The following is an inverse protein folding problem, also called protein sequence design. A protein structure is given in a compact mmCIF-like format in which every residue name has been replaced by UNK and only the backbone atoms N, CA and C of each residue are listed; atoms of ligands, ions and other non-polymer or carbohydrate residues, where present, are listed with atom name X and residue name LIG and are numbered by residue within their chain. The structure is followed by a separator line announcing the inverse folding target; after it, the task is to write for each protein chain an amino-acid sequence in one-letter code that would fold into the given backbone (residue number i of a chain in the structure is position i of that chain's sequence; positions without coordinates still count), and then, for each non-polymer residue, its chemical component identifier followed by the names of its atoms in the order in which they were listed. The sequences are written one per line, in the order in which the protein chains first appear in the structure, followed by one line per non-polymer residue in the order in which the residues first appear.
data_IF_339821560829
#
_entry.id   IF_339821560829
#
_cell.length_a   1.000
_cell.length_b   1.000
_cell.length_c   1.000
_cell.angle_alpha   90.00
_cell.angle_beta   90.00
_cell.angle_gamma   90.00
#
_symmetry.space_group_name_H-M   'P 1'
#
loop_
_entity.id
_entity.type
_entity.pdbx_description
1 polymer ?
#
# COMPACT_ATOMS: atom_id res chain seq x y z
N UNK A 1 -9.54 3.64 3.29
CA UNK A 1 -9.43 2.29 4.11
C UNK A 1 -8.20 1.89 3.54
N UNK A 2 -8.22 1.53 2.41
CA UNK A 2 -6.52 1.10 1.83
C UNK A 2 -6.11 2.36 1.08
N UNK A 3 -4.72 2.10 0.87
CA UNK A 3 -3.89 3.45 0.05
C UNK A 3 -3.43 3.14 -1.44
N UNK A 4 -3.70 1.52 -1.43
CA UNK A 4 -3.50 0.82 -3.04
C UNK A 4 -4.74 0.08 -3.26
N UNK A 5 -5.02 -0.10 -4.65
CA UNK A 5 -5.78 -0.85 -5.33
C UNK A 5 -4.84 -1.60 -6.04
N UNK A 6 -5.29 -3.32 -5.35
CA UNK A 6 -4.39 -4.25 -6.31
C UNK A 6 -5.76 -5.31 -7.37
N UNK A 7 -5.41 -5.68 -8.71
CA UNK A 7 -6.15 -6.52 -9.34
C UNK A 7 -5.76 -7.18 -9.74
N UNK A 8 -5.72 -8.76 -9.57
CA UNK A 8 -5.50 -10.04 -9.99
C UNK A 8 -5.49 -10.08 -11.36
N UNK A 9 -4.96 -10.24 -12.17
CA UNK A 9 -5.85 -10.14 -13.62
C UNK A 9 -5.97 -12.12 -13.88
N UNK A 10 -7.27 -11.80 -14.59
CA UNK A 10 -8.11 -12.96 -14.80
C UNK A 10 -8.74 -12.67 -16.66
N UNK A 11 -9.88 -13.61 -16.60
CA UNK A 11 -10.28 -13.90 -17.54
C UNK A 11 -11.70 -12.70 -17.88
N UNK A 12 -11.38 -11.53 -18.87
CA UNK A 12 -12.86 -10.80 -19.05
C UNK A 12 -14.30 -11.66 -18.91
N UNK A 13 -14.38 -12.58 -19.28
CA UNK A 13 -15.52 -13.61 -19.14
C UNK A 13 -15.81 -14.11 -17.89
N UNK A 14 -14.90 -14.29 -17.20
CA UNK A 14 -15.16 -15.01 -15.93
C UNK A 14 -14.08 -14.44 -15.06
N UNK A 15 -13.95 -13.04 -14.36
CA UNK A 15 -13.02 -12.80 -13.34
C UNK A 15 -13.02 -13.21 -12.30
N UNK A 16 -13.85 -13.96 -11.78
CA UNK A 16 -14.05 -14.63 -10.25
C UNK A 16 -13.31 -15.29 -9.95
N UNK A 17 -12.92 -14.98 -8.85
CA UNK A 17 -11.57 -15.68 -8.02
C UNK A 17 -11.97 -16.42 -6.66
N UNK A 18 -11.88 -17.18 -6.29
CA UNK A 18 -12.20 -17.81 -4.88
C UNK A 18 -11.33 -17.10 -3.82
N UNK A 19 -11.33 -16.50 -2.75
CA UNK A 19 -10.89 -16.13 -1.68
C UNK A 19 -10.08 -16.62 -1.32
N UNK A 20 -9.58 -17.97 -1.15
CA UNK A 20 -8.73 -19.16 -1.29
C UNK A 20 -7.77 -19.12 -1.77
N UNK A 21 -7.86 -18.83 -3.45
CA UNK A 21 -6.70 -18.50 -4.36
C UNK A 21 -6.35 -17.45 -4.34
N UNK A 22 -7.17 -16.65 -4.58
CA UNK A 22 -6.34 -14.82 -4.56
C UNK A 22 -5.30 -14.68 -3.65
N UNK A 23 -5.96 -15.10 -2.09
CA UNK A 23 -4.28 -15.32 -0.91
C UNK A 23 -3.61 -16.01 -1.65
N UNK A 24 -3.50 -16.88 -2.09
CA UNK A 24 -2.67 -18.05 -2.44
C UNK A 24 -1.73 -17.24 -3.26
N UNK A 25 -2.12 -16.63 -4.61
CA UNK A 25 -1.55 -15.55 -5.69
C UNK A 25 -0.89 -15.04 -4.69
N UNK A 26 -1.34 -13.96 -4.10
CA UNK A 26 -0.80 -12.59 -3.63
C UNK A 26 0.36 -13.17 -2.84
N UNK A 27 0.11 -14.21 -1.79
CA UNK A 27 1.64 -14.68 -0.93
C UNK A 27 2.64 -15.51 -2.07
N UNK A 28 2.57 -16.26 -2.81
CA UNK A 28 3.34 -16.43 -3.31
C UNK A 28 4.25 -15.44 -4.65
N UNK A 29 3.73 -14.05 -4.82
CA UNK A 29 4.09 -12.62 -5.64
C UNK A 29 4.72 -12.17 -4.42
N UNK A 30 4.34 -12.06 -3.25
CA UNK A 30 5.32 -11.62 -2.70
C UNK A 30 6.36 -12.20 -1.57
N UNK A 31 6.32 -13.28 -1.74
CA UNK A 31 7.57 -14.08 -1.44
C UNK A 31 8.68 -14.21 -2.85
N UNK A 32 7.82 -14.14 -3.98
CA UNK A 32 9.10 -14.14 -4.63
C UNK A 32 10.17 -12.86 -4.95
N UNK A 33 8.34 -11.72 -4.99
CA UNK A 33 9.76 -10.56 -4.67
C UNK A 33 10.46 -10.46 -3.58
N UNK A 34 9.93 -10.79 -2.30
CA UNK A 34 11.21 -10.67 -1.16
C UNK A 34 12.29 -11.38 -1.17
N UNK A 35 12.62 -12.50 -1.55
CA UNK A 35 13.57 -13.84 -1.61
C UNK A 35 14.20 -13.92 -2.62
N UNK A 36 13.52 -13.56 -4.00
CA UNK A 36 14.31 -13.95 -5.49
C UNK A 36 14.87 -12.39 -5.80
N UNK A 37 14.29 -11.04 -5.36
CA UNK A 37 15.07 -10.16 -5.98
C UNK A 37 16.18 -9.56 -4.71
N UNK A 38 17.11 -9.68 -4.55
CA UNK A 38 17.93 -8.64 -3.65
C UNK A 38 17.70 -7.12 -3.48
N UNK A 39 16.59 -6.56 -3.70
CA UNK A 39 16.53 -5.28 -4.70
C UNK A 39 16.49 -4.96 -2.99
N UNK A 40 17.43 -3.79 -2.31
CA UNK A 40 17.79 -2.73 -1.29
C UNK A 40 17.19 -3.02 -0.26
N UNK A 41 18.19 -4.34 0.95
CA UNK A 41 18.81 -3.79 2.00
C UNK A 41 20.31 -3.22 2.51
N UNK A 42 20.02 -1.68 1.75
CA UNK A 42 20.59 -1.39 2.10
C UNK A 42 21.07 -0.78 3.82
N UNK A 43 21.77 0.11 4.26
CA UNK A 43 22.45 0.10 5.59
C UNK A 43 21.32 1.42 5.99
N UNK A 44 20.53 1.97 5.31
CA UNK A 44 19.71 2.99 5.56
C UNK A 44 18.51 3.28 5.06
N UNK A 45 17.24 2.10 5.25
CA UNK A 45 16.47 2.37 4.87
C UNK A 45 15.39 3.45 4.95
N UNK A 46 14.98 4.24 3.79
CA UNK A 46 13.69 4.85 3.65
C UNK A 46 12.78 4.47 4.12
N UNK A 47 12.15 4.71 5.54
CA UNK A 47 11.34 5.23 6.11
C UNK A 47 10.07 5.51 6.07
N UNK A 48 8.77 4.97 5.56
CA UNK A 48 7.90 5.52 4.51
C UNK A 48 7.05 6.31 5.96
N UNK A 49 6.67 7.04 6.04
CA UNK A 49 5.35 7.63 6.95
C UNK A 49 4.15 6.90 6.98
N UNK A 50 3.84 6.27 8.53
CA UNK A 50 2.85 5.71 8.47
C UNK A 50 1.05 6.70 8.76
N UNK A 51 0.07 6.05 8.67
CA UNK A 51 -1.30 6.35 8.55
C UNK A 51 -1.19 7.49 9.76
N UNK A 52 -0.96 7.04 10.96
CA UNK A 52 -0.65 8.51 12.00
C UNK A 52 -0.30 9.23 11.61
N UNK A 53 0.96 9.29 11.25
CA UNK A 53 2.02 10.61 10.46
C UNK A 53 1.35 11.57 9.76
N UNK A 54 0.48 10.56 9.10
CA UNK A 54 -0.47 11.35 7.82
C UNK A 54 -1.16 12.03 8.43
N UNK A 55 -1.95 11.18 9.22
CA UNK A 55 -3.16 12.34 10.15
C UNK A 55 -2.73 13.38 10.64
N UNK A 56 -1.66 13.20 11.65
CA UNK A 56 -0.87 14.15 12.51
C UNK A 56 -0.70 15.72 11.24
N UNK A 57 -0.30 15.23 10.25
CA UNK A 57 0.25 16.24 8.62
C UNK A 57 -0.65 16.56 8.60
N UNK A 58 -2.04 15.87 8.60
CA UNK A 58 -3.36 16.68 7.92
C UNK A 58 -4.16 17.49 8.84
N UNK A 59 -4.07 17.28 9.78
CA UNK A 59 -4.76 18.04 11.15
C UNK A 59 -4.34 19.23 11.09
N UNK A 60 -2.54 19.21 11.14
CA UNK A 60 -2.00 20.91 10.81
C UNK A 60 -2.43 21.53 9.83
N UNK A 61 -1.95 20.87 8.84
CA UNK A 61 -2.85 21.83 6.98
C UNK A 61 -3.85 22.44 7.51
N UNK A 62 -5.19 21.50 8.24
CA UNK A 62 -6.46 21.96 8.05
C UNK A 62 -6.47 22.89 9.14
N UNK A 63 -5.55 23.03 10.09
CA UNK A 63 -6.00 23.99 11.11
C UNK A 63 -4.98 25.43 10.75
N UNK A 64 -4.29 25.27 9.62
CA UNK A 64 -2.88 26.50 9.06
C UNK A 64 -4.54 27.14 8.16
N UNK A 65 -4.81 26.52 7.26
CA UNK A 65 -5.93 26.76 6.64
C UNK A 65 -7.27 27.32 6.85
N UNK A 66 -7.54 26.88 8.10
CA UNK A 66 -8.68 27.75 8.97
C UNK A 66 -8.04 28.76 9.50
N UNK A 67 -7.28 29.17 9.92
CA UNK A 67 -6.35 30.23 10.78
C UNK A 67 -6.22 31.43 9.50
N UNK A 68 -5.69 30.86 8.32
CA UNK A 68 -5.37 31.71 7.36
C UNK A 68 -6.92 32.54 6.48
N UNK A 69 -7.96 31.74 6.72
CA UNK A 69 -9.54 32.12 6.11
C UNK A 69 -10.00 32.84 6.79
N UNK A 70 -9.71 32.67 7.64
CA UNK A 70 -10.36 34.47 8.61
C UNK A 70 -9.47 35.88 8.16
#
# INVERSE_FOLDING_TARGET
LADILLRIPASNTYSTLNISHAVGIILYELYRKINIINIGRGNKPVLLANKQDRLIIYKIIRNLITLATW
#
